data_IF_263894582524
#
_entry.id   IF_263894582524
#
_cell.length_a   1.000
_cell.length_b   1.000
_cell.length_c   1.000
_cell.angle_alpha   90.00
_cell.angle_beta   90.00
_cell.angle_gamma   90.00
#
_symmetry.space_group_name_H-M   'P 1'
#
loop_
_entity.id
_entity.type
_entity.pdbx_description
1 polymer ?
#
# COMPACT_ATOMS: atom_id res chain seq x y z
N UNK A 1 28.61 7.03 -12.22
CA UNK A 1 28.36 8.52 -12.32
C UNK A 1 26.74 7.93 -12.21
N UNK A 2 26.36 9.46 -11.98
CA UNK A 2 24.60 9.05 -11.24
C UNK A 2 24.00 9.72 -12.44
N UNK A 3 23.17 9.39 -13.35
CA UNK A 3 21.78 10.37 -14.62
C UNK A 3 21.66 11.28 -13.66
N UNK A 4 21.95 12.72 -13.80
CA UNK A 4 20.98 13.55 -13.16
C UNK A 4 19.30 13.72 -13.93
N UNK A 5 19.54 12.96 -14.94
CA UNK A 5 17.89 13.22 -16.06
C UNK A 5 17.29 12.09 -15.33
N UNK A 6 17.61 10.84 -14.68
CA UNK A 6 17.12 9.85 -14.64
C UNK A 6 15.65 10.29 -13.37
N UNK A 7 14.33 9.39 -13.54
CA UNK A 7 13.64 9.96 -12.81
C UNK A 7 13.55 9.02 -11.88
N UNK A 8 12.90 9.45 -10.32
CA UNK A 8 12.72 8.02 -9.88
C UNK A 8 11.10 8.17 -10.04
N UNK A 9 10.51 6.62 -9.75
CA UNK A 9 9.50 6.48 -9.70
C UNK A 9 9.82 4.88 -8.31
N UNK A 10 8.37 5.36 -7.24
CA UNK A 10 8.38 4.73 -6.10
C UNK A 10 6.62 3.66 -6.23
N UNK A 11 6.85 2.42 -6.38
CA UNK A 11 5.84 1.36 -6.27
C UNK A 11 5.35 2.08 -4.06
N UNK A 12 4.45 2.52 -4.05
CA UNK A 12 3.72 2.72 -2.57
C UNK A 12 3.08 2.13 -2.17
N UNK A 13 2.79 1.05 -2.42
CA UNK A 13 1.46 0.36 -2.27
C UNK A 13 2.11 -0.41 -0.27
N UNK A 14 1.55 -0.39 0.40
CA UNK A 14 1.69 -0.89 1.80
C UNK A 14 2.50 0.65 2.37
N UNK A 15 3.10 1.39 2.19
CA UNK A 15 3.49 2.57 2.59
C UNK A 15 2.93 4.27 2.89
N UNK A 16 1.56 4.13 2.41
CA UNK A 16 0.71 5.24 2.39
C UNK A 16 0.12 5.16 3.91
N UNK A 17 0.51 6.29 4.70
CA UNK A 17 0.14 6.59 5.87
C UNK A 17 0.86 5.95 7.18
N UNK A 18 1.42 5.21 6.74
CA UNK A 18 2.53 5.16 7.73
C UNK A 18 3.69 5.82 8.05
N UNK A 19 4.14 6.90 7.41
CA UNK A 19 4.82 8.02 8.05
C UNK A 19 4.24 9.43 7.71
N UNK A 20 5.06 9.97 8.23
CA UNK A 20 4.08 11.71 8.39
C UNK A 20 5.23 12.33 6.89
N UNK A 21 6.11 11.84 6.11
CA UNK A 21 6.42 12.10 4.71
C UNK A 21 5.85 11.24 3.81
N UNK A 22 5.34 11.62 2.59
CA UNK A 22 5.22 10.77 1.47
C UNK A 22 6.63 10.46 0.60
N UNK A 23 6.74 9.78 -0.30
CA UNK A 23 7.89 9.85 -1.23
C UNK A 23 7.96 11.15 -1.98
N UNK A 24 7.45 11.11 -2.41
CA UNK A 24 7.00 12.61 -3.52
C UNK A 24 7.93 14.11 -2.99
N UNK A 25 7.38 13.87 -1.08
CA UNK A 25 7.89 15.37 -0.14
C UNK A 25 9.54 15.46 0.14
N UNK A 26 10.25 14.07 -0.56
CA UNK A 26 11.62 13.70 -0.03
C UNK A 26 12.43 13.62 -1.40
N UNK A 27 12.36 12.46 -2.58
CA UNK A 27 12.78 12.29 -3.21
C UNK A 27 12.29 11.50 -5.05
N UNK A 28 11.11 11.46 -4.65
CA UNK A 28 10.43 10.46 -5.73
C UNK A 28 9.72 11.94 -6.44
N UNK A 29 9.74 11.38 -7.98
CA UNK A 29 9.54 12.42 -8.98
C UNK A 29 7.52 11.87 -9.22
N UNK A 30 7.40 10.54 -8.78
CA UNK A 30 6.37 10.16 -9.30
C UNK A 30 6.12 9.22 -7.92
N UNK A 31 4.98 8.85 -7.81
CA UNK A 31 4.67 7.65 -6.94
C UNK A 31 3.42 6.86 -7.61
N UNK A 32 2.91 5.59 -7.26
CA UNK A 32 1.69 4.66 -7.90
C UNK A 32 1.61 3.67 -6.73
N UNK A 33 0.16 3.31 -6.56
CA UNK A 33 -0.39 2.55 -5.43
C UNK A 33 -1.63 2.24 -5.84
N UNK A 34 -2.18 1.43 -4.69
CA UNK A 34 -3.26 0.75 -5.16
C UNK A 34 -4.25 1.17 -4.18
N UNK A 35 -5.61 1.56 -4.70
CA UNK A 35 -6.46 1.99 -3.60
C UNK A 35 -7.29 1.39 -3.47
N UNK A 36 -7.77 -0.54 -3.20
CA UNK A 36 -7.75 -1.17 -2.65
C UNK A 36 -6.74 -1.58 -1.49
N UNK A 37 -5.56 -1.15 -1.51
CA UNK A 37 -5.27 -1.28 -0.37
C UNK A 37 -5.06 0.18 1.05
N UNK A 38 -3.76 0.77 1.29
CA UNK A 38 -3.88 1.70 2.60
C UNK A 38 -5.30 2.54 2.35
N UNK A 39 -4.45 3.12 1.22
CA UNK A 39 -5.42 4.51 0.76
C UNK A 39 -7.13 3.97 0.46
N UNK A 40 -7.18 2.66 0.58
CA UNK A 40 -8.80 2.74 0.27
C UNK A 40 -9.43 2.26 1.91
N UNK A 41 -8.92 2.33 2.76
CA UNK A 41 -9.44 2.28 4.12
C UNK A 41 -10.50 0.81 4.20
N UNK A 42 -10.09 -0.11 3.91
CA UNK A 42 -10.90 -1.72 3.49
C UNK A 42 -12.06 -1.72 2.81
N UNK A 43 -12.76 -0.44 2.26
CA UNK A 43 -13.90 -0.55 1.57
C UNK A 43 -14.36 -0.29 0.19
N UNK A 44 -12.64 0.52 -0.28
CA UNK A 44 -12.61 0.73 -1.82
C UNK A 44 -12.56 -0.49 -2.32
N UNK A 45 -13.41 -0.77 -3.36
CA UNK A 45 -13.52 -1.66 -4.16
C UNK A 45 -12.61 -2.30 -5.57
N UNK A 46 -11.78 -1.30 -5.74
CA UNK A 46 -11.20 -1.20 -6.69
C UNK A 46 -10.10 -0.13 -7.17
N UNK A 47 -9.52 0.27 -7.91
CA UNK A 47 -8.70 1.70 -8.41
C UNK A 47 -7.24 1.54 -8.17
N UNK A 48 -6.92 2.28 -8.65
CA UNK A 48 -5.11 2.55 -8.24
C UNK A 48 -5.14 4.54 -8.39
N UNK A 49 -3.97 4.88 -8.29
CA UNK A 49 -3.33 6.54 -8.05
C UNK A 49 -2.03 6.26 -8.71
N UNK A 50 -1.91 7.46 -9.02
CA UNK A 50 -0.56 8.00 -9.54
C UNK A 50 -0.20 9.27 -9.09
N UNK A 51 0.20 9.82 -8.43
CA UNK A 51 0.50 11.34 -7.69
C UNK A 51 1.99 11.45 -7.71
N UNK A 52 2.61 12.69 -8.19
CA UNK A 52 3.96 13.44 -8.26
C UNK A 52 3.94 14.42 -9.08
N UNK A 53 4.86 14.95 -9.90
CA UNK A 53 5.18 16.03 -10.84
C UNK A 53 4.42 15.94 -11.76
N UNK A 54 3.54 17.10 -11.96
CA UNK A 54 2.24 17.43 -12.85
C UNK A 54 2.79 16.82 -14.20
N UNK A 55 3.76 17.29 -14.50
CA UNK A 55 3.78 16.96 -16.54
C UNK A 55 4.09 14.91 -16.27
N UNK A 56 4.69 14.41 -15.33
CA UNK A 56 4.49 12.43 -15.31
C UNK A 56 3.43 12.28 -14.63
N UNK A 57 2.71 13.15 -14.58
CA UNK A 57 1.32 12.34 -13.89
C UNK A 57 0.79 12.65 -15.03
N UNK A 58 0.31 13.86 -16.01
CA UNK A 58 -0.02 14.21 -17.22
C UNK A 58 -0.05 13.02 -18.21
N UNK A 59 1.68 12.62 -18.32
CA UNK A 59 1.86 11.85 -19.21
C UNK A 59 1.61 10.71 -19.03
N UNK A 60 1.46 10.00 -17.75
CA UNK A 60 0.63 8.74 -17.42
C UNK A 60 -0.51 8.60 -17.49
N UNK A 61 -1.27 9.60 -17.78
CA UNK A 61 -2.80 9.53 -17.57
C UNK A 61 -3.34 9.86 -19.13
N UNK A 62 -2.27 10.27 -19.99
CA UNK A 62 -2.18 10.09 -21.71
C UNK A 62 -1.96 8.74 -22.16
N UNK A 63 -1.34 8.03 -21.31
CA UNK A 63 -0.85 6.19 -21.61
C UNK A 63 -2.74 5.64 -20.81
N UNK A 64 -2.59 5.80 -19.88
CA UNK A 64 -3.66 4.79 -19.55
C UNK A 64 -5.04 5.29 -20.18
N UNK A 65 -5.49 6.22 -21.13
CA UNK A 65 -6.40 6.43 -21.93
C UNK A 65 -6.42 5.76 -23.40
N UNK A 66 -7.32 6.08 -23.75
CA UNK A 66 -7.24 5.96 -25.28
C UNK A 66 -6.85 7.24 -25.80
N UNK A 67 -6.18 7.33 -26.89
CA UNK A 67 -5.19 8.24 -27.64
C UNK A 67 -6.54 9.74 -27.79
N UNK A 68 -5.78 10.38 -27.47
CA UNK A 68 -6.24 12.04 -27.06
C UNK A 68 -8.30 12.10 -26.25
N UNK A 69 -7.71 11.31 -25.43
CA UNK A 69 -8.84 11.16 -24.79
C UNK A 69 -8.78 11.73 -23.27
N UNK A 70 -7.09 11.62 -22.60
CA UNK A 70 -7.05 12.20 -21.78
C UNK A 70 -7.48 11.81 -20.26
N UNK A 71 -8.23 12.53 -19.56
CA UNK A 71 -8.39 12.67 -17.60
C UNK A 71 -10.20 12.85 -18.28
N UNK A 72 -10.55 13.29 -19.53
CA UNK A 72 -12.07 13.95 -19.53
C UNK A 72 -13.02 12.59 -19.87
N UNK A 73 -12.57 11.39 -19.76
CA UNK A 73 -13.51 10.29 -19.69
C UNK A 73 -13.38 9.99 -17.67
N UNK A 74 -14.32 10.24 -17.21
CA UNK A 74 -14.24 9.30 -15.98
C UNK A 74 -14.14 7.72 -15.91
N UNK A 75 -13.31 7.33 -14.92
CA UNK A 75 -13.01 5.68 -15.18
C UNK A 75 -13.20 5.82 -13.80
N UNK A 76 -14.49 5.94 -13.30
CA UNK A 76 -14.97 5.40 -11.95
C UNK A 76 -16.64 5.94 -12.08
N UNK A 77 -17.32 4.92 -11.92
CA UNK A 77 -19.24 5.00 -11.67
C UNK A 77 -18.92 6.11 -10.39
N UNK A 78 -20.18 6.71 -9.95
CA UNK A 78 -20.33 7.41 -8.90
C UNK A 78 -20.21 6.61 -7.48
N UNK A 79 -20.71 5.79 -7.48
CA UNK A 79 -21.16 4.78 -6.55
C UNK A 79 -19.75 4.29 -5.66
N UNK A 80 -18.96 4.05 -7.03
CA UNK A 80 -17.69 3.77 -6.66
C UNK A 80 -16.45 4.77 -6.11
N UNK A 81 -17.03 6.32 -6.59
CA UNK A 81 -15.76 7.36 -6.14
C UNK A 81 -16.51 7.31 -4.58
N UNK A 82 -17.73 7.30 -4.28
CA UNK A 82 -18.38 7.42 -2.82
C UNK A 82 -17.52 6.54 -1.96
N UNK A 83 -17.04 5.05 -2.23
CA UNK A 83 -16.70 4.38 -2.03
C UNK A 83 -15.23 4.55 -1.46
N UNK A 84 -14.63 4.89 -2.42
CA UNK A 84 -13.25 5.50 -2.48
C UNK A 84 -12.90 6.84 -1.79
N UNK A 85 -13.91 7.65 -1.70
CA UNK A 85 -13.63 8.76 -0.52
C UNK A 85 -13.95 8.49 0.84
N UNK A 86 -14.89 7.35 1.28
CA UNK A 86 -15.20 6.86 2.57
C UNK A 86 -13.78 6.19 2.58
N UNK A 87 -13.42 5.46 2.13
CA UNK A 87 -12.24 4.68 2.11
C UNK A 87 -10.88 5.48 2.40
N UNK A 88 -10.80 6.60 1.70
CA UNK A 88 -9.57 7.36 2.10
C UNK A 88 -9.92 8.16 3.12
N UNK A 89 -11.06 8.30 4.05
CA UNK A 89 -11.30 9.41 5.25
C UNK A 89 -11.11 7.82 6.13
N UNK A 90 -11.47 7.11 6.38
CA UNK A 90 -10.86 5.67 7.10
C UNK A 90 -9.78 5.64 7.13
N UNK A 91 -9.07 5.43 5.79
CA UNK A 91 -7.40 5.43 5.84
C UNK A 91 -6.44 5.38 6.88
N UNK A 92 -6.37 6.29 7.57
CA UNK A 92 -5.50 6.41 8.52
C UNK A 92 -5.15 5.53 9.39
N UNK A 93 -7.13 5.56 10.10
CA UNK A 93 -7.22 4.89 11.41
C UNK A 93 -6.53 3.21 11.05
N UNK A 94 -7.03 3.11 9.73
CA UNK A 94 -6.94 1.92 9.47
C UNK A 94 -5.48 1.00 9.43
N UNK A 95 -4.75 2.30 8.89
CA UNK A 95 -3.39 1.81 8.47
C UNK A 95 -2.75 2.23 10.19
N UNK A 96 -2.70 2.97 10.77
CA UNK A 96 -2.99 2.74 12.51
C UNK A 96 -2.99 1.25 12.58
N UNK A 97 -3.89 0.97 12.78
CA UNK A 97 -4.42 -0.21 13.63
C UNK A 97 -3.53 -1.67 12.96
N UNK A 98 -3.15 -1.13 11.50
CA UNK A 98 -2.59 -2.55 11.10
C UNK A 98 -1.24 -2.48 11.33
N UNK A 99 -0.55 -1.02 11.10
CA UNK A 99 0.80 -1.31 12.17
C UNK A 99 0.53 -2.00 13.44
N UNK A 100 -0.19 -1.53 14.13
CA UNK A 100 -0.22 -2.25 16.00
C UNK A 100 -0.46 -3.73 15.59
N UNK A 101 -1.13 -4.03 14.99
CA UNK A 101 -1.42 -5.73 14.66
C UNK A 101 0.20 -6.38 14.10
N UNK A 102 0.95 -5.51 13.20
CA UNK A 102 2.17 -6.38 12.95
C UNK A 102 2.88 -6.22 13.94
N UNK A 103 2.97 -4.73 14.83
CA UNK A 103 4.09 -5.23 16.09
C UNK A 103 3.59 -5.91 17.23
N UNK A 104 2.03 -6.16 17.35
CA UNK A 104 2.06 -7.51 18.09
C UNK A 104 1.87 -8.24 17.35
N UNK A 105 2.28 -9.18 16.53
CA UNK A 105 2.64 -10.60 15.40
C UNK A 105 4.33 -10.29 15.56
N UNK A 106 4.53 -9.50 15.38
CA UNK A 106 6.25 -9.16 15.91
C UNK A 106 7.11 -9.73 17.09
N UNK A 107 6.64 -9.16 17.66
CA UNK A 107 6.34 -9.40 19.38
C UNK A 107 5.93 -11.00 19.85
N UNK A 108 5.38 -11.26 19.56
CA UNK A 108 4.57 -12.47 19.93
C UNK A 108 5.32 -13.88 19.20
N UNK A 109 6.02 -13.21 17.96
CA UNK A 109 6.60 -14.24 17.05
C UNK A 109 8.08 -14.30 17.85
N UNK A 110 8.58 -13.10 17.71
CA UNK A 110 10.01 -13.15 18.36
C UNK A 110 10.14 -13.65 19.49
N UNK A 111 9.16 -13.70 20.56
CA UNK A 111 9.22 -14.34 21.87
C UNK A 111 8.75 -15.79 21.54
N UNK A 112 8.52 -16.75 20.44
CA UNK A 112 8.32 -18.02 20.81
C UNK A 112 9.52 -18.37 19.68
N UNK A 113 11.01 -17.46 19.30
CA UNK A 113 11.88 -17.94 19.00
C UNK A 113 11.50 -17.48 17.10
N UNK A 114 10.47 -17.05 16.93
CA UNK A 114 10.45 -17.26 15.42
C UNK A 114 11.77 -16.26 14.77
N UNK A 115 12.48 -16.09 13.65
CA UNK A 115 12.38 -14.91 12.98
C UNK A 115 11.96 -14.50 12.38
N UNK A 116 11.61 -13.23 12.58
CA UNK A 116 10.79 -12.12 12.26
C UNK A 116 11.57 -10.25 11.51
N UNK A 117 10.85 -10.47 10.26
CA UNK A 117 11.08 -9.19 9.79
C UNK A 117 9.96 -8.15 9.69
N UNK A 118 10.23 -6.72 9.67
CA UNK A 118 11.18 -5.96 10.86
C UNK A 118 10.85 -6.62 12.18
N UNK A 119 11.86 -6.21 13.31
CA UNK A 119 12.04 -7.17 14.75
C UNK A 119 10.80 -5.96 15.24
N UNK A 120 10.82 -6.74 16.31
CA UNK A 120 9.18 -5.91 16.67
C UNK A 120 9.89 -4.65 16.92
N UNK A 121 10.63 -3.98 17.32
CA UNK A 121 10.95 -2.52 17.77
C UNK A 121 12.19 -1.48 16.64
N UNK A 122 12.13 -2.45 15.61
CA UNK A 122 12.74 -1.47 14.25
C UNK A 122 11.64 -0.69 13.38
N UNK A 123 12.24 0.75 13.14
CA UNK A 123 11.14 1.69 12.33
C UNK A 123 10.70 0.30 11.66
N UNK A 124 9.41 1.16 10.89
CA UNK A 124 8.64 0.84 9.81
C UNK A 124 8.23 1.32 8.76
N UNK A 125 8.21 1.37 7.57
CA UNK A 125 7.80 2.29 6.88
C UNK A 125 6.54 2.18 5.34
N UNK A 126 6.03 0.52 6.08
CA UNK A 126 5.10 -0.16 5.41
C UNK A 126 4.23 -0.96 6.50
N UNK A 127 3.57 -1.64 6.32
CA UNK A 127 2.36 -2.15 6.73
C UNK A 127 2.92 -3.35 6.55
N UNK A 128 3.71 -4.28 6.65
CA UNK A 128 4.20 -5.44 6.17
C UNK A 128 4.98 -6.18 7.01
N UNK A 129 4.61 -7.40 7.99
CA UNK A 129 5.29 -8.22 8.78
C UNK A 129 5.46 -9.27 8.20
N UNK A 130 6.80 -10.09 8.10
CA UNK A 130 7.29 -11.28 7.51
C UNK A 130 7.62 -12.09 8.85
N UNK A 131 7.31 -13.33 8.91
CA UNK A 131 7.83 -14.52 10.00
C UNK A 131 8.20 -15.99 9.13
N UNK A 132 9.28 -15.71 9.58
CA UNK A 132 10.22 -17.10 9.33
C UNK A 132 9.53 -18.34 9.66
N UNK A 133 8.96 -18.83 9.46
CA UNK A 133 8.99 -20.42 10.03
C UNK A 133 9.48 -21.66 9.17
N UNK A 134 10.28 -22.52 9.95
CA UNK A 134 10.54 -23.78 9.38
C UNK A 134 9.91 -25.06 8.35
N UNK A 135 8.72 -24.38 8.31
CA UNK A 135 8.00 -25.15 7.55
C UNK A 135 7.19 -23.94 6.18
N UNK A 136 7.18 -24.42 5.08
CA UNK A 136 6.99 -23.45 4.53
C UNK A 136 5.10 -23.24 4.33
N UNK A 137 4.80 -24.30 5.32
CA UNK A 137 3.14 -24.48 5.20
C UNK A 137 2.54 -23.43 6.18
N UNK A 138 3.26 -23.01 7.21
CA UNK A 138 3.28 -21.68 8.13
C UNK A 138 3.48 -20.54 7.42
N UNK A 139 4.28 -20.34 6.31
CA UNK A 139 4.41 -19.24 5.71
C UNK A 139 3.15 -18.54 5.28
N UNK A 140 2.32 -19.33 4.55
CA UNK A 140 0.84 -18.89 4.03
C UNK A 140 -0.48 -18.17 4.82
N UNK A 141 -0.27 -19.00 5.98
CA UNK A 141 -1.01 -18.56 7.26
C UNK A 141 -0.59 -17.47 7.91
N UNK A 142 0.83 -17.29 8.22
CA UNK A 142 1.01 -15.81 8.99
C UNK A 142 0.85 -14.55 8.00
N UNK A 143 1.28 -14.91 6.37
CA UNK A 143 0.78 -14.07 5.71
C UNK A 143 -0.17 -13.57 5.76
N UNK A 144 -1.58 -14.47 5.96
CA UNK A 144 -2.65 -13.79 5.67
C UNK A 144 -3.20 -13.45 7.11
N UNK A 145 -2.99 -14.18 8.25
CA UNK A 145 -3.04 -12.92 9.24
C UNK A 145 -2.53 -11.74 9.46
N UNK A 146 -1.39 -11.36 9.06
CA UNK A 146 -0.85 -10.05 8.86
C UNK A 146 -1.90 -9.23 7.77
N UNK A 147 -2.00 -9.59 7.19
CA UNK A 147 -2.81 -9.31 6.29
C UNK A 147 -4.12 -8.72 6.13
N UNK A 148 -4.83 -9.15 7.44
CA UNK A 148 -6.24 -8.65 8.03
C UNK A 148 -7.11 -9.43 7.61
N UNK A 149 -6.58 -10.38 6.00
CA UNK A 149 -7.25 -11.35 5.34
C UNK A 149 -8.36 -11.90 5.98
N UNK A 150 -9.12 -12.05 6.63
CA UNK A 150 -10.81 -12.74 6.89
C UNK A 150 -11.32 -13.35 5.52
N UNK A 151 -10.26 -13.92 4.70
CA UNK A 151 -11.10 -14.45 3.87
C UNK A 151 -11.29 -15.92 4.24
N UNK A 152 -12.31 -16.12 4.61
CA UNK A 152 -13.17 -17.47 4.08
C UNK A 152 -13.26 -18.06 2.85
N UNK A 153 -12.69 -18.74 2.78
CA UNK A 153 -12.88 -19.86 1.33
C UNK A 153 -12.52 -21.07 1.93
N UNK A 154 -14.05 -21.43 2.43
CA UNK A 154 -14.21 -23.35 1.41
C UNK A 154 -13.60 -23.55 1.03
N UNK A 155 -13.37 -25.03 0.58
CA UNK A 155 -13.24 -25.90 -0.19
C UNK A 155 -11.81 -26.21 -0.80
#
# INVERSE_FOLDING_TARGET
MQNPNCKVMVDNCYGEFVETSEPPMVVADLIAGSLIKNPGGTIAPCGGYVAGKKDLVAATAACLSAPGLGVEFGLAPGHVMRAMFQGLFLAPQMVGEAVKGGLLIAEVMSAKGYRVQPLPRAPRHDIVQIDLFSQCWNCIHASRMAAGLSSVSSI
#
